data_IF_672900664305
#
_entry.id   IF_672900664305
#
_cell.length_a   1.000
_cell.length_b   1.000
_cell.length_c   1.000
_cell.angle_alpha   90.00
_cell.angle_beta   90.00
_cell.angle_gamma   90.00
#
_symmetry.space_group_name_H-M   'P 1'
#
loop_
_entity.id
_entity.type
_entity.pdbx_description
1 polymer ?
#
# COMPACT_ATOMS: atom_id res chain seq x y z
N UNK A 1 7.42 12.75 -4.61
CA UNK A 1 7.54 11.26 -3.26
C UNK A 1 9.21 10.89 -3.64
N UNK A 2 9.71 10.62 -2.98
CA UNK A 2 11.33 10.01 -3.00
C UNK A 2 11.19 8.65 -3.58
N UNK A 3 12.04 8.33 -4.43
CA UNK A 3 11.75 6.72 -5.16
C UNK A 3 11.91 5.73 -4.06
N UNK A 4 11.89 4.66 -4.64
CA UNK A 4 11.63 3.61 -3.75
C UNK A 4 13.22 3.07 -4.04
N UNK A 5 13.81 2.14 -2.55
CA UNK A 5 14.60 1.62 -2.79
C UNK A 5 14.95 0.56 -3.58
N UNK A 6 15.67 -0.42 -4.10
CA UNK A 6 15.79 -2.15 -4.94
C UNK A 6 15.01 -2.99 -4.32
N UNK A 7 15.47 -2.97 -2.87
CA UNK A 7 14.80 -3.70 -2.36
C UNK A 7 13.27 -3.57 -2.32
N UNK A 8 12.76 -2.24 -2.15
CA UNK A 8 11.61 -1.98 -1.44
C UNK A 8 10.87 -2.08 -3.14
N UNK A 9 11.09 -1.77 -4.39
CA UNK A 9 10.72 -2.25 -5.57
C UNK A 9 10.43 -3.85 -5.52
N UNK A 10 11.49 -4.70 -5.03
CA UNK A 10 11.43 -5.97 -5.02
C UNK A 10 10.19 -6.71 -4.08
N UNK A 11 10.17 -6.17 -2.87
CA UNK A 11 8.98 -6.43 -2.20
C UNK A 11 7.86 -6.21 -3.06
N UNK A 12 7.92 -4.67 -3.44
CA UNK A 12 6.35 -4.54 -4.52
C UNK A 12 5.75 -5.63 -5.34
N UNK A 13 7.09 -5.83 -6.38
CA UNK A 13 6.78 -6.53 -7.33
C UNK A 13 6.21 -7.71 -6.96
N UNK A 14 6.96 -8.42 -6.04
CA UNK A 14 6.78 -9.87 -5.34
C UNK A 14 6.35 -9.78 -4.24
N UNK A 15 5.51 -9.55 -3.28
CA UNK A 15 4.94 -9.35 -2.20
C UNK A 15 5.22 -10.65 -1.11
N UNK A 16 5.02 -11.73 -2.08
CA UNK A 16 4.68 -13.22 -1.54
C UNK A 16 5.88 -13.84 -1.05
N UNK A 17 6.71 -13.38 -1.70
CA UNK A 17 8.29 -13.61 -1.24
C UNK A 17 8.89 -13.30 -0.08
N UNK A 18 8.13 -12.18 0.16
CA UNK A 18 8.78 -11.30 1.66
C UNK A 18 7.87 -11.94 3.03
N UNK A 19 8.75 -12.87 3.18
CA UNK A 19 8.17 -13.73 4.43
C UNK A 19 7.99 -12.83 5.64
N UNK A 20 9.54 -11.72 5.78
CA UNK A 20 9.53 -11.00 7.07
C UNK A 20 10.45 -9.86 6.65
N UNK A 21 10.02 -8.73 6.75
CA UNK A 21 10.67 -7.68 6.64
C UNK A 21 11.31 -6.98 8.02
N UNK A 22 12.22 -6.52 8.55
CA UNK A 22 12.53 -5.79 9.32
C UNK A 22 12.91 -4.86 9.24
N UNK A 23 11.99 -3.39 9.45
CA UNK A 23 12.45 -1.93 8.59
C UNK A 23 12.37 -1.20 9.73
N UNK A 24 13.35 -0.40 9.69
CA UNK A 24 13.73 0.93 10.74
C UNK A 24 12.78 2.03 10.68
N UNK A 25 12.61 2.43 11.74
CA UNK A 25 11.69 4.02 11.68
C UNK A 25 11.97 5.11 10.52
N UNK A 26 10.65 5.92 9.85
CA UNK A 26 11.39 6.35 8.73
C UNK A 26 11.84 6.05 7.07
N UNK A 27 11.53 4.37 7.41
CA UNK A 27 11.62 3.53 5.94
C UNK A 27 11.21 3.70 5.10
N UNK A 28 9.97 4.40 5.14
CA UNK A 28 9.18 4.38 4.19
C UNK A 28 7.59 2.85 4.06
N UNK A 29 8.11 2.33 5.26
CA UNK A 29 7.11 1.03 5.39
C UNK A 29 5.99 1.12 4.52
N UNK A 30 5.04 2.47 5.02
CA UNK A 30 3.54 2.94 4.90
C UNK A 30 3.49 2.87 2.95
N UNK A 31 4.12 3.50 2.63
CA UNK A 31 4.75 3.87 1.43
C UNK A 31 4.90 2.64 0.38
N UNK A 32 5.19 1.51 0.96
CA UNK A 32 5.72 0.12 0.21
C UNK A 32 4.34 -0.73 0.40
N UNK A 33 3.56 -0.69 1.28
CA UNK A 33 2.31 -1.34 1.41
C UNK A 33 1.54 -0.51 0.55
N UNK A 34 0.85 0.90 0.31
CA UNK A 34 0.09 1.37 -0.50
C UNK A 34 1.10 0.89 -1.91
N UNK A 35 2.16 0.65 -2.36
CA UNK A 35 2.43 0.50 -3.13
C UNK A 35 2.16 -0.98 -3.81
N UNK A 36 2.10 -1.90 -2.89
CA UNK A 36 1.41 -3.06 -2.96
C UNK A 36 0.22 -2.72 -3.67
N UNK A 37 -1.06 -2.00 -2.58
CA UNK A 37 -2.44 -2.23 -3.19
C UNK A 37 -2.80 -1.37 -4.52
N UNK A 38 -1.75 -0.45 -4.71
CA UNK A 38 -2.10 0.10 -6.06
C UNK A 38 -1.71 -1.28 -7.16
N UNK A 39 -0.95 -1.61 -7.35
CA UNK A 39 -0.48 -3.37 -7.96
C UNK A 39 -1.73 -3.82 -7.73
N UNK A 40 -1.88 -4.40 -6.99
CA UNK A 40 -2.92 -5.15 -6.95
C UNK A 40 -4.37 -4.80 -7.32
N UNK A 41 -4.77 -3.78 -7.39
CA UNK A 41 -5.90 -2.86 -7.80
C UNK A 41 -5.99 -2.95 -9.00
N UNK A 42 -4.58 -2.87 -10.03
CA UNK A 42 -4.42 -2.37 -11.24
C UNK A 42 -4.07 -3.97 -12.31
N UNK A 43 -3.93 -5.12 -11.21
CA UNK A 43 -3.74 -6.51 -11.31
C UNK A 43 -5.17 -6.95 -11.29
N UNK A 44 -6.21 -6.45 -10.36
CA UNK A 44 -7.61 -7.09 -10.44
C UNK A 44 -7.29 -8.01 -9.39
N UNK A 45 -6.57 -7.72 -8.52
CA UNK A 45 -6.22 -8.98 -7.04
C UNK A 45 -6.94 -8.50 -6.00
N UNK A 46 -6.86 -8.91 -4.59
CA UNK A 46 -7.78 -8.42 -3.37
C UNK A 46 -6.54 -8.68 -2.72
N UNK A 47 -6.02 -7.54 -1.46
CA UNK A 47 -5.05 -8.08 -0.45
C UNK A 47 -5.64 -7.30 0.90
N UNK A 48 -5.13 -8.26 1.92
CA UNK A 48 -5.76 -8.19 3.19
C UNK A 48 -4.45 -7.57 3.75
N UNK A 49 -4.39 -6.35 4.33
CA UNK A 49 -3.85 -5.72 5.48
C UNK A 49 -4.10 -5.54 7.12
N UNK A 50 -3.15 -6.78 7.92
CA UNK A 50 -3.69 -6.98 8.79
C UNK A 50 -2.71 -6.05 9.90
N UNK A 51 -2.81 -5.32 10.92
CA UNK A 51 -2.30 -4.61 11.97
C UNK A 51 -2.63 -4.87 12.88
N UNK A 52 -1.92 -4.84 14.08
CA UNK A 52 -2.09 -4.47 15.52
C UNK A 52 -2.71 -3.34 15.98
N UNK A 53 -2.55 -2.28 15.28
CA UNK A 53 -3.63 -1.28 15.99
C UNK A 53 -4.61 -1.50 14.90
N UNK A 54 -5.07 -0.14 14.87
CA UNK A 54 -6.27 0.12 13.79
C UNK A 54 -6.19 1.02 12.49
N UNK A 55 -5.41 0.46 11.90
CA UNK A 55 -5.16 0.50 10.38
C UNK A 55 -5.98 0.08 9.66
N UNK A 56 -7.19 0.54 10.00
CA UNK A 56 -8.25 0.65 9.04
C UNK A 56 -7.92 1.02 7.38
N UNK A 57 -7.17 0.93 6.48
CA UNK A 57 -7.55 0.60 5.09
C UNK A 57 -8.98 0.30 4.93
N UNK A 58 -9.54 1.26 5.16
CA UNK A 58 -10.97 1.31 4.40
C UNK A 58 -11.13 1.00 2.88
N UNK A 59 -11.97 0.31 2.81
CA UNK A 59 -12.39 -0.11 0.89
C UNK A 59 -12.16 0.92 0.26
N UNK A 60 -11.43 0.65 -0.77
CA UNK A 60 -11.17 1.27 -1.97
C UNK A 60 -12.23 1.89 -2.68
N UNK A 61 -12.68 3.03 -2.90
CA UNK A 61 -14.18 3.67 -3.51
C UNK A 61 -13.26 4.32 -4.47
N UNK A 62 -13.93 3.97 -5.76
CA UNK A 62 -13.65 4.40 -7.30
C UNK A 62 -14.57 5.81 -7.90
N UNK A 63 -13.86 6.63 -8.37
CA UNK A 63 -14.56 7.58 -8.73
C UNK A 63 -13.80 7.96 -9.82
N UNK A 64 -14.16 7.75 -11.29
CA UNK A 64 -13.71 7.80 -12.86
C UNK A 64 -12.19 7.06 -12.28
N UNK A 65 -11.11 7.59 -12.80
CA UNK A 65 -9.98 6.70 -13.31
C UNK A 65 -9.40 6.86 -11.83
N UNK A 66 -9.59 7.19 -10.26
CA UNK A 66 -9.33 7.27 -9.14
C UNK A 66 -9.80 6.00 -8.05
N UNK A 67 -8.74 5.41 -7.30
CA UNK A 67 -9.10 5.00 -6.50
C UNK A 67 -8.89 6.24 -4.90
N UNK A 68 -9.92 5.57 -3.94
CA UNK A 68 -9.72 6.78 -2.69
C UNK A 68 -9.92 6.16 -1.56
N UNK A 69 -9.34 5.92 -0.85
CA UNK A 69 -9.95 5.48 0.64
C UNK A 69 -9.55 6.20 1.61
N UNK A 70 -10.11 6.54 2.48
CA UNK A 70 -9.95 7.29 3.61
C UNK A 70 -9.60 6.46 5.07
N UNK A 71 -8.37 6.74 5.69
CA UNK A 71 -8.11 6.38 6.22
C UNK A 71 -8.72 6.55 8.21
N UNK A 72 -8.82 5.85 9.15
CA UNK A 72 -9.40 6.26 10.16
C UNK A 72 -9.13 7.43 10.71
N UNK A 73 -7.33 8.10 10.82
CA UNK A 73 -6.36 9.23 11.14
C UNK A 73 -7.27 10.68 10.25
N UNK A 74 -8.85 10.41 9.45
CA UNK A 74 -8.85 11.02 8.16
C UNK A 74 -8.33 11.31 6.93
N UNK A 75 -6.53 11.08 7.08
CA UNK A 75 -6.22 11.09 5.63
C UNK A 75 -6.72 10.40 4.62
N UNK A 76 -6.64 10.71 3.40
CA UNK A 76 -7.28 10.15 2.23
C UNK A 76 -5.74 9.44 1.37
N UNK A 77 -5.49 8.56 0.95
CA UNK A 77 -5.22 7.72 -0.21
C UNK A 77 -5.83 7.88 -1.52
N UNK A 78 -5.09 9.28 -2.63
CA UNK A 78 -5.74 8.55 -3.75
C UNK A 78 -4.65 8.04 -4.63
N UNK A 79 -5.27 7.07 -5.47
CA UNK A 79 -4.26 6.88 -6.48
C UNK A 79 -5.04 6.62 -7.74
N UNK A 80 -4.30 7.41 -8.96
CA UNK A 80 -4.61 7.73 -10.25
C UNK A 80 -4.05 6.85 -11.06
N UNK A 81 -5.05 5.89 -12.40
CA UNK A 81 -4.38 5.52 -13.03
C UNK A 81 -4.26 5.60 -14.22
#
# INVERSE_FOLDING_TARGET
MKPLSQLQQDIVNDPARAKLIQAVAGSGKTEVLVQIALKAAREGTNVLFVTKAHLKIAEFAKSGNHYHTKLSSGAVIEAVV
#
